data_IF_755668496374
#
_entry.id   IF_755668496374
#
_cell.length_a   1.000
_cell.length_b   1.000
_cell.length_c   1.000
_cell.angle_alpha   90.00
_cell.angle_beta   90.00
_cell.angle_gamma   90.00
#
_symmetry.space_group_name_H-M   'P 1'
#
loop_
_entity.id
_entity.type
_entity.pdbx_description
1 polymer ?
#
# COMPACT_ATOMS: atom_id res chain seq x y z
N UNK A 1 -37.64 -15.96 -4.78
CA UNK A 1 -36.74 -15.53 -6.34
C UNK A 1 -36.47 -14.32 -6.07
N UNK A 2 -36.61 -13.31 -5.13
CA UNK A 2 -35.80 -12.07 -4.75
C UNK A 2 -34.40 -12.20 -4.70
N UNK A 3 -34.05 -12.84 -3.23
CA UNK A 3 -33.20 -13.22 -2.97
C UNK A 3 -31.36 -13.42 -3.88
N UNK A 4 -32.06 -14.34 -4.89
CA UNK A 4 -31.58 -14.76 -5.69
C UNK A 4 -31.16 -13.57 -6.41
N UNK A 5 -31.52 -12.85 -7.02
CA UNK A 5 -31.73 -11.44 -8.34
C UNK A 5 -30.41 -10.49 -7.48
N UNK A 6 -30.78 -10.46 -6.41
CA UNK A 6 -30.16 -9.29 -5.15
C UNK A 6 -28.82 -10.07 -5.14
N UNK A 7 -28.28 -11.53 -5.26
CA UNK A 7 -26.77 -11.84 -5.01
C UNK A 7 -26.55 -11.46 -6.62
N UNK A 8 -26.99 -11.67 -7.82
CA UNK A 8 -26.59 -11.69 -8.62
C UNK A 8 -26.13 -10.35 -9.12
N UNK A 9 -27.66 -9.28 -9.26
CA UNK A 9 -26.76 -8.04 -9.16
C UNK A 9 -25.92 -7.41 -8.65
N UNK A 10 -25.64 -7.79 -7.17
CA UNK A 10 -24.23 -7.39 -6.20
C UNK A 10 -23.17 -7.91 -6.74
N UNK A 11 -23.49 -9.21 -7.33
CA UNK A 11 -21.75 -9.95 -8.30
C UNK A 11 -21.40 -9.37 -9.48
N UNK A 12 -22.44 -9.10 -10.66
CA UNK A 12 -22.29 -8.17 -11.20
C UNK A 12 -21.23 -6.79 -11.23
N UNK A 13 -22.25 -6.02 -10.28
CA UNK A 13 -21.63 -4.73 -9.77
C UNK A 13 -20.07 -5.10 -9.23
N UNK A 14 -20.05 -6.15 -8.22
CA UNK A 14 -18.54 -6.33 -8.04
C UNK A 14 -17.48 -6.35 -9.24
N UNK A 15 -17.85 -7.49 -10.40
CA UNK A 15 -16.93 -8.00 -11.26
C UNK A 15 -16.65 -6.60 -12.13
N UNK A 16 -18.08 -5.77 -12.61
CA UNK A 16 -17.52 -4.38 -13.26
C UNK A 16 -16.97 -3.65 -12.21
N UNK A 17 -16.79 -3.50 -11.22
CA UNK A 17 -16.29 -2.30 -10.33
C UNK A 17 -14.48 -2.78 -10.86
N UNK A 18 -14.11 -4.20 -10.32
CA UNK A 18 -12.87 -4.68 -10.62
C UNK A 18 -12.36 -4.80 -12.31
N UNK A 19 -13.06 -5.33 -13.44
CA UNK A 19 -12.76 -4.61 -14.16
C UNK A 19 -12.29 -3.33 -14.72
N UNK A 20 -13.55 -2.40 -14.24
CA UNK A 20 -13.23 -1.23 -14.15
C UNK A 20 -11.95 -0.28 -13.71
N UNK A 21 -11.17 -1.12 -12.32
CA UNK A 21 -10.29 -0.98 -11.84
C UNK A 21 -8.89 -0.90 -12.96
N UNK A 22 -9.56 -2.44 -13.33
CA UNK A 22 -7.93 -3.40 -14.12
C UNK A 22 -7.60 -2.54 -15.70
N UNK A 23 -8.81 -1.75 -15.89
CA UNK A 23 -9.07 -0.83 -17.46
C UNK A 23 -8.10 0.56 -16.81
N UNK A 24 -8.50 0.82 -15.61
CA UNK A 24 -7.99 1.78 -15.82
C UNK A 24 -6.26 1.65 -15.43
N UNK A 25 -5.74 0.82 -14.24
CA UNK A 25 -4.36 0.36 -14.23
C UNK A 25 -4.04 0.10 -15.81
N UNK A 26 -4.59 -0.92 -16.02
CA UNK A 26 -3.61 -0.44 -17.34
C UNK A 26 -3.31 0.13 -18.36
N UNK A 27 -4.11 1.18 -18.35
CA UNK A 27 -3.83 2.53 -18.92
C UNK A 27 -2.63 3.46 -18.42
N UNK A 28 -2.85 3.52 -17.31
CA UNK A 28 -1.68 4.08 -16.17
C UNK A 28 -0.52 3.19 -16.35
N UNK A 29 -0.59 1.96 -16.55
CA UNK A 29 0.64 1.39 -16.83
C UNK A 29 1.60 1.43 -18.29
N UNK A 30 0.37 1.49 -19.47
CA UNK A 30 0.72 1.72 -20.83
C UNK A 30 1.57 3.24 -20.95
N UNK A 31 0.57 3.85 -20.32
CA UNK A 31 1.37 5.50 -20.85
C UNK A 31 2.56 5.78 -20.00
N UNK A 32 2.83 4.88 -18.98
CA UNK A 32 4.03 5.50 -17.90
C UNK A 32 3.74 6.18 -16.78
N UNK A 33 2.23 6.65 -16.89
CA UNK A 33 1.92 7.61 -15.45
C UNK A 33 1.88 6.90 -14.45
N UNK A 34 1.48 5.43 -14.28
CA UNK A 34 2.08 4.75 -12.96
C UNK A 34 3.02 5.02 -12.32
N UNK A 35 4.52 4.90 -13.20
CA UNK A 35 5.66 4.85 -12.91
C UNK A 35 6.48 6.18 -12.30
N UNK A 36 5.54 7.35 -13.21
CA UNK A 36 5.67 8.54 -12.80
C UNK A 36 5.33 8.78 -11.25
N UNK A 37 3.48 8.33 -10.81
CA UNK A 37 3.12 8.34 -9.69
C UNK A 37 4.14 7.98 -8.72
N UNK A 38 4.41 6.96 -9.12
CA UNK A 38 5.54 6.01 -7.80
C UNK A 38 6.85 6.72 -7.67
N UNK A 39 7.08 7.64 -8.83
CA UNK A 39 8.96 8.13 -8.72
C UNK A 39 8.40 9.68 -7.60
N UNK A 40 7.07 10.24 -8.02
CA UNK A 40 6.79 11.36 -7.30
C UNK A 40 6.67 10.94 -5.80
N UNK A 41 5.50 9.79 -5.53
CA UNK A 41 5.59 9.28 -3.87
C UNK A 41 6.49 8.91 -3.20
N UNK A 42 7.58 8.45 -3.88
CA UNK A 42 9.18 8.19 -3.66
C UNK A 42 9.77 9.29 -3.04
N UNK A 43 9.95 10.42 -3.95
CA UNK A 43 10.34 11.98 -3.29
C UNK A 43 9.89 12.31 -2.42
N UNK A 44 8.88 12.66 -2.53
CA UNK A 44 7.77 13.08 -1.39
C UNK A 44 7.65 12.47 -0.04
N UNK A 45 7.61 11.14 0.21
CA UNK A 45 7.85 10.40 0.91
C UNK A 45 9.98 10.85 1.83
N UNK A 46 10.75 10.62 0.79
CA UNK A 46 11.90 10.75 1.25
C UNK A 46 12.15 12.69 1.87
N UNK A 47 11.43 13.25 1.24
CA UNK A 47 11.21 15.04 1.26
C UNK A 47 10.67 15.33 2.65
N UNK A 48 9.58 14.84 2.85
CA UNK A 48 8.95 14.87 4.82
C UNK A 48 9.75 14.03 5.72
N UNK A 49 10.87 12.85 5.32
CA UNK A 49 11.01 12.66 6.40
C UNK A 49 11.26 11.18 6.62
N UNK A 50 9.62 10.77 5.70
CA UNK A 50 9.01 9.29 6.15
C UNK A 50 9.69 8.37 6.26
N UNK A 51 10.67 8.04 5.03
CA UNK A 51 12.10 7.43 4.78
C UNK A 51 12.86 6.78 6.21
N UNK A 52 13.22 8.27 6.49
CA UNK A 52 14.38 8.05 7.57
C UNK A 52 14.20 7.53 9.41
N UNK A 53 12.65 8.39 9.02
CA UNK A 53 12.07 7.95 10.32
C UNK A 53 11.34 6.20 10.53
N UNK A 54 10.98 5.75 9.29
CA UNK A 54 10.71 3.91 9.27
C UNK A 54 11.74 3.68 9.50
N UNK A 55 13.19 3.97 8.91
CA UNK A 55 14.85 3.06 9.27
C UNK A 55 15.02 3.40 10.59
N UNK A 56 14.79 4.36 10.75
CA UNK A 56 15.07 4.96 12.50
C UNK A 56 13.97 3.66 13.29
N UNK A 57 12.81 3.41 12.77
CA UNK A 57 12.22 2.92 13.80
C UNK A 57 12.29 1.48 13.55
N UNK A 58 12.73 0.66 12.92
CA UNK A 58 13.21 -0.21 12.02
C UNK A 58 14.39 -1.12 13.31
N UNK A 59 15.40 -0.06 13.22
CA UNK A 59 16.96 -0.22 13.92
C UNK A 59 16.38 -0.33 15.00
N UNK A 60 15.05 0.37 16.11
CA UNK A 60 14.73 0.08 17.66
C UNK A 60 14.09 -1.15 17.29
N UNK A 61 12.95 -1.65 16.46
CA UNK A 61 12.70 -2.76 16.55
C UNK A 61 13.83 -3.90 16.83
N UNK A 62 15.07 -3.56 15.91
CA UNK A 62 15.85 -4.60 15.46
C UNK A 62 16.86 -4.82 16.79
N UNK A 63 16.85 -3.57 17.30
CA UNK A 63 17.47 -3.68 18.74
C UNK A 63 16.82 -4.33 19.97
N UNK A 64 15.62 -3.64 19.98
CA UNK A 64 14.76 -4.40 21.00
C UNK A 64 14.38 -5.69 21.31
N UNK A 65 14.42 -6.37 19.98
CA UNK A 65 14.40 -8.23 19.84
C UNK A 65 15.35 -9.10 20.05
N UNK A 66 16.36 -8.12 19.37
CA UNK A 66 17.47 -8.90 18.93
C UNK A 66 18.01 -9.08 17.73
N UNK A 67 19.06 -9.04 17.23
CA UNK A 67 19.34 -9.08 15.65
C UNK A 67 19.13 -10.51 15.37
N UNK A 68 19.50 -11.90 16.29
CA UNK A 68 19.37 -13.52 15.67
C UNK A 68 17.54 -13.70 15.83
N UNK A 69 16.67 -12.65 16.48
CA UNK A 69 15.44 -13.22 16.58
C UNK A 69 14.07 -12.63 15.92
N UNK A 70 15.00 -12.04 14.79
CA UNK A 70 13.76 -10.61 13.94
C UNK A 70 14.45 -11.15 12.62
N UNK A 71 13.17 -12.15 12.13
CA UNK A 71 13.40 -12.31 10.34
C UNK A 71 12.50 -10.89 9.94
N UNK A 72 12.95 -11.00 8.69
CA UNK A 72 12.55 -9.91 7.83
C UNK A 72 10.70 -9.51 7.61
N UNK A 73 10.20 -11.11 7.55
CA UNK A 73 8.88 -10.95 7.59
C UNK A 73 8.49 -10.73 9.04
N UNK A 74 8.70 -10.52 10.12
CA UNK A 74 8.39 -10.32 11.44
C UNK A 74 8.41 -8.72 11.42
N UNK A 75 10.16 -8.14 10.83
CA UNK A 75 9.99 -6.53 10.36
C UNK A 75 9.18 -6.21 10.06
N UNK A 76 9.08 -6.69 8.79
CA UNK A 76 7.85 -6.45 7.30
C UNK A 76 6.40 -6.55 8.48
N UNK A 77 6.04 -7.20 9.00
CA UNK A 77 4.53 -7.28 9.75
C UNK A 77 4.55 -5.89 11.10
N UNK A 78 5.88 -5.68 11.56
CA UNK A 78 6.04 -4.82 12.45
C UNK A 78 6.36 -3.16 11.77
N UNK A 79 6.61 -2.77 10.94
CA UNK A 79 6.61 -1.72 10.80
C UNK A 79 5.71 -0.90 9.17
N UNK A 80 5.21 -2.25 8.95
CA UNK A 80 4.16 -2.14 7.87
C UNK A 80 3.21 -0.76 8.25
N UNK A 81 2.29 -1.27 9.44
CA UNK A 81 1.36 -0.74 10.26
C UNK A 81 1.53 0.43 10.11
N UNK A 82 2.92 0.80 11.16
CA UNK A 82 3.42 2.13 11.36
C UNK A 82 3.71 3.29 10.10
N UNK A 83 4.38 2.45 9.15
CA UNK A 83 4.80 2.68 7.82
C UNK A 83 3.30 3.52 6.88
N UNK A 84 2.29 2.66 7.03
CA UNK A 84 0.75 3.59 6.79
C UNK A 84 0.94 4.61 7.53
N UNK A 85 0.37 3.87 8.60
CA UNK A 85 -0.58 5.18 10.09
C UNK A 85 0.51 6.63 9.60
N UNK A 86 2.21 6.68 9.38
CA UNK A 86 2.54 8.10 9.31
C UNK A 86 2.15 8.67 8.19
N UNK A 87 1.88 7.98 7.05
CA UNK A 87 1.55 9.17 5.77
C UNK A 87 0.31 9.88 6.33
N UNK A 88 0.50 11.50 6.44
CA UNK A 88 -0.66 12.22 6.87
C UNK A 88 -1.40 12.70 5.62
N UNK A 89 -2.25 13.34 5.71
CA UNK A 89 -3.63 13.77 4.44
C UNK A 89 -2.41 14.59 3.30
N UNK A 90 -2.80 14.48 2.24
CA UNK A 90 -1.66 15.23 1.03
C UNK A 90 -1.96 16.61 1.34
N UNK A 91 -1.09 17.43 1.35
CA UNK A 91 -1.25 18.45 1.53
C UNK A 91 -1.06 19.30 -0.01
#
# INVERSE_FOLDING_TARGET
>A
MKTKKIFSNFNRQFQDKRQLRNIIDQKLVKSGEKERLKQLLRQRLTQCGWRDDLKAHCKDVVKGKGMDQVSVEDLINEITPKGRGSIGPFQ
#
